data_IF_999252138166
#
_entry.id   IF_999252138166
#
_cell.length_a   1.000
_cell.length_b   1.000
_cell.length_c   1.000
_cell.angle_alpha   90.00
_cell.angle_beta   90.00
_cell.angle_gamma   90.00
#
_symmetry.space_group_name_H-M   'P 1'
#
loop_
_entity.id
_entity.type
_entity.pdbx_description
1 polymer ?
#
# COMPACT_ATOMS: atom_id res chain seq x y z
N UNK A 1 4.87 13.34 -10.69
CA UNK A 1 5.77 12.92 -10.55
C UNK A 1 6.34 11.77 -11.02
N UNK A 2 6.69 11.09 -11.94
CA UNK A 2 7.30 9.60 -11.69
C UNK A 2 8.75 9.36 -11.12
N UNK A 3 8.58 8.63 -10.23
CA UNK A 3 9.58 8.29 -8.92
C UNK A 3 10.77 7.56 -9.82
N UNK A 4 10.65 7.48 -11.19
CA UNK A 4 11.93 6.82 -11.71
C UNK A 4 12.09 8.35 -12.99
N UNK A 5 13.94 7.97 -12.63
CA UNK A 5 14.43 9.78 -13.52
C UNK A 5 14.16 8.84 -15.26
N UNK A 6 14.19 10.62 -15.63
CA UNK A 6 14.29 9.58 -17.21
C UNK A 6 15.41 8.77 -17.60
N UNK A 7 17.00 8.97 -16.77
CA UNK A 7 17.76 8.56 -17.45
C UNK A 7 17.81 6.68 -16.91
N UNK A 8 17.45 7.25 -15.38
CA UNK A 8 16.77 5.26 -15.05
C UNK A 8 15.74 4.81 -15.68
N UNK A 9 15.01 5.52 -16.61
CA UNK A 9 14.11 4.49 -17.21
C UNK A 9 14.64 4.20 -18.36
N UNK A 10 15.58 5.35 -19.15
CA UNK A 10 16.38 4.66 -20.08
C UNK A 10 17.11 4.06 -20.16
N UNK A 11 17.95 3.34 -19.28
CA UNK A 11 18.96 2.45 -18.33
C UNK A 11 18.12 1.44 -18.68
N UNK A 12 16.96 1.31 -17.85
CA UNK A 12 16.05 -0.22 -17.83
C UNK A 12 16.54 -0.37 -19.31
N UNK A 13 15.39 0.41 -20.12
CA UNK A 13 15.11 0.36 -21.53
C UNK A 13 15.84 -0.48 -22.72
N UNK A 14 16.87 0.11 -22.48
CA UNK A 14 18.56 -0.29 -22.99
C UNK A 14 18.97 -1.60 -22.60
N UNK A 15 18.44 -1.85 -21.24
CA UNK A 15 19.11 -3.26 -21.02
C UNK A 15 17.97 -4.70 -21.08
N UNK A 16 18.26 -5.50 -22.42
CA UNK A 16 17.58 -6.73 -22.60
C UNK A 16 17.29 -7.60 -21.04
N UNK A 17 17.99 -7.75 -20.37
CA UNK A 17 18.68 -8.49 -19.50
C UNK A 17 17.15 -8.09 -18.20
N UNK A 18 16.63 -6.64 -18.47
CA UNK A 18 15.32 -6.65 -17.65
C UNK A 18 14.19 -7.73 -17.81
N UNK A 19 14.24 -8.11 -18.61
CA UNK A 19 13.04 -9.07 -18.91
C UNK A 19 13.16 -10.71 -18.75
N UNK A 20 14.68 -10.72 -18.65
CA UNK A 20 15.13 -12.14 -19.22
C UNK A 20 15.61 -13.06 -17.30
N UNK A 21 16.27 -11.77 -16.68
CA UNK A 21 16.96 -12.30 -15.65
C UNK A 21 16.40 -11.22 -14.24
N UNK A 22 15.14 -11.30 -14.22
CA UNK A 22 14.62 -10.56 -12.76
C UNK A 22 14.95 -11.08 -11.34
N UNK A 23 15.39 -12.49 -11.17
CA UNK A 23 15.87 -12.65 -10.37
C UNK A 23 17.36 -13.55 -9.72
N UNK A 24 17.63 -12.62 -9.02
CA UNK A 24 19.58 -12.79 -9.28
C UNK A 24 19.78 -13.99 -7.99
N UNK A 25 20.01 -15.47 -8.53
CA UNK A 25 20.44 -16.54 -7.73
C UNK A 25 21.81 -16.46 -7.45
N UNK A 26 22.46 -16.04 -8.46
CA UNK A 26 24.30 -15.88 -8.55
C UNK A 26 24.07 -16.35 -6.90
N UNK A 27 23.89 -15.79 -5.89
CA UNK A 27 24.10 -16.13 -4.31
C UNK A 27 24.45 -17.85 -3.95
N UNK A 28 23.74 -18.68 -4.45
CA UNK A 28 23.60 -20.12 -4.08
C UNK A 28 24.96 -20.51 -4.92
N UNK A 29 26.21 -19.65 -5.59
CA UNK A 29 27.36 -20.14 -5.79
C UNK A 29 27.95 -19.22 -5.18
N UNK A 30 28.16 -18.52 -3.84
CA UNK A 30 28.56 -18.01 -2.97
C UNK A 30 29.24 -19.08 -1.56
N UNK A 31 30.24 -19.70 -2.40
CA UNK A 31 30.77 -21.02 -1.32
C UNK A 31 31.53 -19.82 -0.20
N UNK A 32 32.05 -18.49 -0.17
CA UNK A 32 32.61 -17.78 1.44
C UNK A 32 31.50 -17.81 2.38
N UNK A 33 30.16 -17.63 1.71
CA UNK A 33 28.96 -17.21 2.99
C UNK A 33 28.59 -18.38 3.12
N UNK A 34 28.22 -19.12 2.19
CA UNK A 34 27.28 -20.53 2.56
C UNK A 34 28.14 -22.12 2.78
N UNK A 35 29.22 -21.78 3.01
CA UNK A 35 30.27 -22.88 2.49
C UNK A 35 30.06 -24.20 1.43
N UNK A 36 31.11 -24.77 1.01
CA UNK A 36 31.06 -25.69 0.07
C UNK A 36 29.95 -26.54 -0.40
N UNK A 37 29.52 -27.19 0.59
CA UNK A 37 28.48 -28.16 0.47
C UNK A 37 26.72 -28.00 0.90
N UNK A 38 26.79 -26.53 1.41
CA UNK A 38 25.22 -25.90 0.67
C UNK A 38 25.35 -25.28 -0.39
N UNK A 39 26.52 -24.47 -0.81
CA UNK A 39 26.65 -24.06 -2.32
C UNK A 39 26.08 -25.38 -3.48
N UNK A 40 26.77 -26.59 -3.31
CA UNK A 40 26.82 -27.42 -4.50
C UNK A 40 25.60 -28.23 -4.33
N UNK A 41 24.91 -28.08 -3.18
CA UNK A 41 23.59 -28.74 -2.78
C UNK A 41 22.75 -27.79 -3.36
N UNK A 42 22.51 -26.33 -3.22
CA UNK A 42 21.64 -25.40 -3.44
C UNK A 42 21.52 -25.40 -5.76
N UNK A 43 22.87 -25.58 -6.33
CA UNK A 43 23.22 -25.51 -7.42
C UNK A 43 22.35 -27.00 -8.12
N UNK A 44 22.60 -28.08 -7.53
CA UNK A 44 21.83 -29.23 -8.29
C UNK A 44 20.66 -29.10 -7.68
N UNK A 45 19.62 -28.43 -6.46
CA UNK A 45 18.51 -28.17 -6.81
C UNK A 45 18.06 -27.19 -7.70
N UNK A 46 18.61 -26.33 -7.49
CA UNK A 46 18.43 -25.39 -8.96
C UNK A 46 18.13 -26.20 -10.41
N UNK A 47 19.06 -27.50 -10.77
CA UNK A 47 19.27 -27.92 -11.63
C UNK A 47 18.40 -29.05 -12.12
N UNK A 48 17.66 -29.40 -11.01
CA UNK A 48 16.71 -30.76 -10.42
C UNK A 48 15.36 -30.69 -11.85
N UNK A 49 14.81 -31.35 -11.91
CA UNK A 49 13.90 -31.70 -13.04
C UNK A 49 12.81 -31.30 -11.87
N UNK A 50 11.58 -30.05 -12.07
CA UNK A 50 10.34 -29.69 -11.34
C UNK A 50 9.31 -30.66 -11.47
N UNK A 51 9.15 -31.88 -12.62
CA UNK A 51 7.78 -32.00 -12.40
C UNK A 51 6.80 -31.97 -11.90
N UNK A 52 7.35 -32.15 -10.42
CA UNK A 52 6.33 -31.94 -9.28
C UNK A 52 5.83 -30.62 -8.75
N UNK A 53 4.60 -30.50 -8.76
CA UNK A 53 3.65 -29.08 -8.25
C UNK A 53 4.93 -28.40 -7.07
N UNK A 54 4.85 -27.46 -7.22
CA UNK A 54 5.27 -26.81 -5.95
C UNK A 54 4.46 -26.83 -4.87
N UNK A 55 5.37 -26.99 -3.12
CA UNK A 55 4.13 -27.55 -2.40
C UNK A 55 3.64 -25.77 -2.11
N UNK A 56 4.84 -24.71 -2.02
CA UNK A 56 4.29 -23.18 -1.55
C UNK A 56 3.86 -22.58 -2.46
N UNK A 57 3.96 -22.69 -4.05
CA UNK A 57 3.25 -21.47 -4.60
C UNK A 57 3.01 -22.33 -5.42
N UNK A 58 1.72 -21.88 -5.64
CA UNK A 58 0.43 -22.21 -7.05
C UNK A 58 -0.02 -21.22 -8.20
N UNK A 59 0.08 -21.64 -9.13
CA UNK A 59 -0.78 -20.51 -9.95
C UNK A 59 -2.61 -20.76 -10.34
N UNK A 60 -3.24 -19.77 -10.29
CA UNK A 60 -4.68 -19.60 -9.98
C UNK A 60 -4.97 -19.91 -11.62
N UNK A 61 -5.91 -20.60 -11.95
CA UNK A 61 -6.53 -21.13 -13.17
C UNK A 61 -8.10 -20.45 -13.27
N UNK A 62 -8.52 -19.19 -13.74
CA UNK A 62 -9.32 -18.80 -14.37
C UNK A 62 -10.05 -19.28 -15.83
N UNK A 63 -11.08 -20.11 -14.68
CA UNK A 63 -12.25 -20.44 -16.35
C UNK A 63 -13.03 -19.85 -16.92
N UNK A 64 -13.22 -18.50 -16.39
CA UNK A 64 -13.86 -17.34 -17.37
C UNK A 64 -12.69 -16.90 -18.24
N UNK A 65 -11.69 -16.95 -18.58
CA UNK A 65 -10.44 -16.36 -19.54
C UNK A 65 -9.73 -17.94 -20.34
N UNK A 66 -9.73 -19.36 -19.40
CA UNK A 66 -9.43 -20.27 -20.15
C UNK A 66 -8.15 -20.17 -19.99
N UNK A 67 -7.28 -19.63 -18.91
CA UNK A 67 -5.95 -18.95 -19.17
C UNK A 67 -5.24 -19.35 -17.42
N UNK A 68 -3.91 -19.57 -17.33
CA UNK A 68 -3.55 -19.44 -15.73
C UNK A 68 -3.02 -18.21 -15.67
N UNK A 69 -3.70 -17.80 -14.25
CA UNK A 69 -3.12 -16.60 -13.81
C UNK A 69 -1.28 -16.63 -13.90
N UNK A 70 -1.02 -15.28 -14.60
CA UNK A 70 0.21 -14.98 -14.31
C UNK A 70 1.58 -14.63 -12.77
N UNK A 71 -0.05 -14.64 -12.04
CA UNK A 71 1.02 -14.13 -10.75
C UNK A 71 0.75 -15.13 -9.76
N UNK A 72 1.93 -15.29 -9.12
CA UNK A 72 2.11 -16.45 -7.91
C UNK A 72 1.05 -16.42 -7.24
N UNK A 73 0.58 -17.69 -6.47
CA UNK A 73 0.05 -17.64 -5.19
C UNK A 73 0.28 -18.56 -4.25
N UNK A 74 0.74 -17.88 -3.39
CA UNK A 74 1.35 -18.68 -1.98
C UNK A 74 0.31 -18.94 -0.72
N UNK A 75 -0.25 -19.95 -1.62
CA UNK A 75 -1.85 -20.33 -0.56
C UNK A 75 -1.36 -21.80 -0.19
N UNK A 76 -0.10 -22.47 -0.01
CA UNK A 76 0.56 -23.60 0.49
C UNK A 76 1.06 -23.08 1.84
N UNK A 77 1.17 -21.42 2.17
CA UNK A 77 2.08 -20.85 3.17
C UNK A 77 0.83 -20.56 4.51
N UNK A 78 1.20 -20.79 6.02
CA UNK A 78 0.39 -20.94 6.82
C UNK A 78 0.07 -19.34 7.32
N UNK A 79 -1.41 -18.86 7.34
CA UNK A 79 -1.55 -17.54 7.36
C UNK A 79 -1.74 -18.01 8.85
N UNK A 80 -1.05 -16.96 9.60
CA UNK A 80 -1.54 -16.40 10.91
C UNK A 80 -2.57 -15.26 11.25
N UNK A 81 -3.60 -15.25 11.09
CA UNK A 81 -4.76 -14.38 11.16
C UNK A 81 -4.84 -14.27 12.36
N UNK A 82 -4.76 -15.09 13.51
CA UNK A 82 -4.90 -15.00 14.90
C UNK A 82 -3.80 -14.07 15.57
N UNK A 83 -2.70 -13.98 15.00
CA UNK A 83 -1.39 -13.15 15.80
C UNK A 83 -1.80 -11.54 15.38
N UNK A 84 -2.75 -10.88 16.02
CA UNK A 84 -2.85 -9.42 15.77
C UNK A 84 -1.85 -8.71 16.48
N UNK A 85 -0.81 -9.03 17.62
CA UNK A 85 0.37 -8.71 18.31
C UNK A 85 1.02 -9.46 18.04
N UNK A 86 2.10 -10.23 16.93
CA UNK A 86 3.06 -11.00 16.88
C UNK A 86 4.10 -10.71 18.04
N UNK A 87 5.03 -12.11 18.38
CA UNK A 87 5.88 -11.80 18.70
C UNK A 87 6.99 -11.68 17.91
N UNK A 88 8.45 -11.19 18.11
CA UNK A 88 9.79 -10.92 17.37
C UNK A 88 9.86 -12.15 16.55
N UNK A 89 9.32 -13.34 16.60
CA UNK A 89 10.16 -13.95 15.62
C UNK A 89 8.84 -14.19 14.38
N UNK A 90 7.64 -13.95 15.06
CA UNK A 90 7.02 -13.93 14.03
C UNK A 90 6.54 -12.93 13.16
N UNK A 91 6.81 -11.69 13.97
CA UNK A 91 7.50 -10.44 13.01
C UNK A 91 8.26 -10.25 11.83
N UNK A 92 9.48 -11.16 12.40
CA UNK A 92 10.65 -11.16 11.57
C UNK A 92 10.00 -12.17 9.79
N UNK A 93 9.38 -13.24 10.51
CA UNK A 93 8.76 -13.92 9.63
C UNK A 93 8.24 -12.81 8.31
N UNK A 94 6.96 -12.82 8.78
CA UNK A 94 6.41 -11.73 8.02
C UNK A 94 7.31 -10.88 7.05
N UNK A 95 8.49 -10.27 7.55
CA UNK A 95 9.51 -9.40 6.63
C UNK A 95 10.16 -10.52 5.80
N UNK A 96 10.61 -12.05 5.80
CA UNK A 96 11.58 -12.31 5.60
C UNK A 96 10.01 -13.33 4.14
N UNK A 97 9.46 -13.50 4.80
CA UNK A 97 8.11 -14.09 3.62
C UNK A 97 8.05 -12.39 2.39
N UNK A 98 7.63 -11.50 2.86
CA UNK A 98 7.55 -10.20 2.07
C UNK A 98 8.29 -9.97 1.30
N UNK A 99 9.69 -9.94 1.68
CA UNK A 99 11.06 -9.66 1.32
C UNK A 99 10.91 -10.29 0.07
N UNK A 100 11.10 -11.93 0.11
CA UNK A 100 11.22 -12.72 -0.87
C UNK A 100 10.08 -13.06 -1.75
N UNK A 101 9.19 -13.01 -1.79
CA UNK A 101 7.60 -12.50 -2.20
C UNK A 101 8.15 -12.11 -3.05
N UNK A 102 8.52 -10.24 -3.26
CA UNK A 102 8.74 -9.25 -4.08
C UNK A 102 10.24 -8.85 -5.02
N UNK A 103 11.06 -9.60 -4.02
CA UNK A 103 12.66 -10.08 -4.43
C UNK A 103 12.27 -11.16 -5.71
N UNK A 104 11.55 -12.16 -5.97
CA UNK A 104 11.66 -13.44 -6.54
C UNK A 104 10.55 -13.14 -7.43
N UNK A 105 9.24 -12.62 -7.36
CA UNK A 105 8.08 -12.45 -7.81
C UNK A 105 7.48 -10.86 -8.35
N UNK A 106 7.88 -10.05 -7.73
CA UNK A 106 8.09 -8.55 -8.38
C UNK A 106 8.55 -7.93 -9.48
N UNK A 107 7.83 -7.80 -10.62
CA UNK A 107 8.48 -8.03 -11.78
C UNK A 107 8.95 -6.24 -12.17
N UNK A 108 8.91 -5.38 -10.54
CA UNK A 108 8.89 -4.17 -10.94
C UNK A 108 9.74 -3.30 -10.02
N UNK A 109 9.95 -4.61 -9.13
CA UNK A 109 11.36 -4.40 -7.73
C UNK A 109 12.31 -2.90 -8.43
N UNK A 110 12.97 -2.96 -9.77
CA UNK A 110 13.76 -2.12 -9.98
C UNK A 110 13.25 -0.61 -10.31
N UNK A 111 11.74 -0.58 -10.34
CA UNK A 111 11.28 1.22 -10.52
C UNK A 111 10.98 1.61 -8.81
N UNK A 112 11.08 0.57 -7.79
CA UNK A 112 10.80 1.65 -6.27
C UNK A 112 12.28 2.20 -6.15
N UNK A 113 12.05 3.03 -5.38
CA UNK A 113 12.46 4.73 -4.94
C UNK A 113 13.80 4.21 -3.84
N UNK A 114 13.57 2.97 -3.11
CA UNK A 114 14.28 1.91 -2.32
C UNK A 114 14.90 0.92 -2.78
N UNK A 115 16.19 1.23 -2.77
CA UNK A 115 17.37 -0.28 -3.28
C UNK A 115 16.12 -1.43 -2.30
N UNK A 116 15.98 -2.48 -3.79
CA UNK A 116 15.06 -3.82 -2.08
C UNK A 116 15.99 -4.31 -1.32
N UNK A 117 17.25 -4.29 -1.53
CA UNK A 117 18.44 -5.04 -0.75
C UNK A 117 18.56 -4.16 0.30
N UNK A 118 18.48 -2.89 0.29
CA UNK A 118 18.44 -2.03 1.86
C UNK A 118 17.23 -2.23 2.46
N UNK A 119 15.76 -2.61 1.86
CA UNK A 119 15.10 -3.00 2.69
C UNK A 119 14.85 -3.87 3.95
N UNK A 120 15.12 -5.16 2.96
CA UNK A 120 15.42 -6.41 3.98
C UNK A 120 16.21 -5.67 5.83
N UNK A 121 17.58 -5.00 5.71
CA UNK A 121 18.27 -4.91 6.82
C UNK A 121 17.54 -3.92 7.48
N UNK A 122 16.61 -2.67 7.21
CA UNK A 122 15.96 -1.81 7.51
C UNK A 122 14.49 -2.64 8.31
N UNK A 123 13.76 -3.14 7.94
CA UNK A 123 12.72 -3.59 7.94
C UNK A 123 13.07 -4.79 9.33
N UNK A 124 14.25 -5.92 9.29
CA UNK A 124 14.49 -6.77 10.57
C UNK A 124 14.59 -6.07 11.66
N UNK A 125 15.35 -4.55 11.67
CA UNK A 125 15.80 -3.66 12.70
C UNK A 125 13.97 -2.74 13.05
N UNK A 126 13.36 -2.45 12.29
CA UNK A 126 12.24 -1.67 12.76
C UNK A 126 11.34 -3.05 13.25
N UNK A 127 11.97 -4.36 13.20
CA UNK A 127 10.28 -4.78 13.61
C UNK A 127 10.86 -5.50 15.21
N UNK A 128 12.11 -5.36 15.15
CA UNK A 128 12.94 -5.78 16.72
C UNK A 128 11.76 -4.82 17.90
N UNK A 129 11.61 -3.49 17.34
CA UNK A 129 11.09 -2.28 17.72
C UNK A 129 10.12 -1.55 17.31
N UNK A 130 8.90 -2.15 17.01
CA UNK A 130 8.06 -2.06 15.94
C UNK A 130 7.90 -0.33 16.27
N UNK A 131 7.78 1.21 16.14
CA UNK A 131 6.95 2.17 16.55
C UNK A 131 5.78 2.25 16.39
N UNK A 132 5.06 2.46 17.37
CA UNK A 132 3.64 2.26 17.60
C UNK A 132 2.98 0.85 17.51
N UNK A 133 3.13 -0.05 16.18
CA UNK A 133 3.08 -1.31 16.57
C UNK A 133 2.94 -2.06 14.79
N UNK A 134 2.83 -3.39 15.00
CA UNK A 134 3.88 -4.19 14.15
C UNK A 134 2.64 -3.52 12.70
N UNK A 135 1.54 -3.65 12.69
CA UNK A 135 0.82 -3.31 11.65
C UNK A 135 1.28 -2.34 10.98
N UNK A 136 1.75 -1.06 11.26
CA UNK A 136 2.45 0.23 11.29
C UNK A 136 3.57 -0.12 10.17
N UNK A 137 4.67 -1.01 10.79
CA UNK A 137 5.98 -1.30 9.99
C UNK A 137 5.54 -1.62 9.37
N UNK A 138 4.46 -2.99 9.16
CA UNK A 138 3.85 -3.89 8.00
C UNK A 138 3.92 -3.20 7.13
N UNK A 139 3.02 -2.19 6.95
CA UNK A 139 2.24 -1.10 5.76
C UNK A 139 3.44 -0.25 5.09
N UNK A 140 4.60 0.13 6.32
CA UNK A 140 5.62 1.20 6.02
C UNK A 140 6.35 0.11 4.91
N UNK A 141 6.41 -1.11 5.48
CA UNK A 141 7.45 -1.55 4.29
C UNK A 141 6.48 -2.28 3.00
N UNK A 142 5.10 -2.33 2.94
CA UNK A 142 4.72 -2.71 1.84
C UNK A 142 4.43 -1.38 0.97
N UNK A 143 4.50 0.20 1.55
CA UNK A 143 4.67 0.87 1.15
C UNK A 143 5.90 1.45 -0.32
N UNK A 144 6.94 0.80 0.63
CA UNK A 144 8.56 0.91 0.11
C UNK A 144 8.58 0.29 -1.60
N UNK A 145 6.83 -0.52 -2.06
CA UNK A 145 6.87 -1.17 -3.36
C UNK A 145 6.54 0.32 -4.23
N UNK A 146 5.96 1.42 -4.47
CA UNK A 146 5.52 2.22 -5.07
C UNK A 146 4.71 1.84 -5.62
N UNK A 147 3.77 0.81 -5.76
CA UNK A 147 2.74 0.30 -6.63
C UNK A 147 1.29 0.20 -5.76
N UNK A 148 0.44 1.11 -6.28
CA UNK A 148 -0.66 0.94 -5.87
C UNK A 148 -2.09 -0.24 -6.34
N UNK A 149 -1.10 -1.13 -6.83
CA UNK A 149 -1.56 -2.46 -6.41
C UNK A 149 -1.51 -3.18 -5.65
N UNK A 150 -0.31 -2.63 -4.76
CA UNK A 150 0.27 -3.45 -3.40
C UNK A 150 -0.69 -3.16 -1.99
N UNK A 151 -1.63 -3.83 -1.78
CA UNK A 151 -2.71 -3.73 -0.72
C UNK A 151 -2.50 -4.75 -0.03
N UNK A 152 -2.29 -4.60 1.53
CA UNK A 152 -2.92 -4.67 2.87
C UNK A 152 -4.19 -4.92 2.96
N UNK A 153 -4.74 -6.07 2.70
CA UNK A 153 -6.11 -6.96 3.59
C UNK A 153 -6.52 -6.27 4.84
N UNK A 154 -7.63 -5.40 4.92
CA UNK A 154 -7.56 -4.56 6.51
C UNK A 154 -6.90 -3.45 6.67
N UNK A 155 -7.21 -3.27 7.80
CA UNK A 155 -6.08 -2.54 8.77
C UNK A 155 -6.08 -0.83 8.31
N UNK A 156 -6.38 -0.59 7.31
CA UNK A 156 -6.78 0.91 6.81
C UNK A 156 -7.65 1.81 8.10
N UNK A 157 -8.39 0.71 8.64
CA UNK A 157 -9.54 0.91 9.36
C UNK A 157 -8.73 1.56 10.98
N UNK A 158 -7.62 0.73 11.06
CA UNK A 158 -6.97 0.67 12.18
C UNK A 158 -5.75 2.39 12.29
N UNK A 159 -5.61 2.50 11.02
CA UNK A 159 -4.60 3.38 11.00
C UNK A 159 -4.97 4.77 10.67
N UNK A 160 -6.43 5.18 10.34
CA UNK A 160 -6.96 5.96 9.85
C UNK A 160 -8.09 6.50 10.39
N UNK A 161 -9.00 5.04 11.09
CA UNK A 161 -10.16 5.63 11.44
C UNK A 161 -11.47 4.75 10.89
N UNK A 162 -12.25 4.43 11.73
CA UNK A 162 -13.60 3.99 10.74
C UNK A 162 -14.43 4.61 10.68
N UNK A 163 -14.40 5.28 11.33
CA UNK A 163 -15.81 6.78 11.22
C UNK A 163 -14.84 7.69 9.93
N UNK A 164 -16.17 8.13 9.45
CA UNK A 164 -15.68 9.23 8.11
C UNK A 164 -16.77 10.17 7.79
N UNK A 165 -16.13 11.81 7.75
CA UNK A 165 -16.93 12.65 7.09
C UNK A 165 -17.75 12.17 5.95
N UNK A 166 -18.88 12.34 5.69
CA UNK A 166 -19.60 11.60 4.77
C UNK A 166 -19.46 13.07 3.37
N UNK A 167 -18.77 13.04 2.88
CA UNK A 167 -17.95 14.15 2.28
C UNK A 167 -16.95 13.50 1.05
N UNK A 168 -17.23 13.45 -0.32
CA UNK A 168 -15.89 13.42 -1.17
C UNK A 168 -15.50 14.78 -1.63
N UNK A 169 -13.77 14.10 -1.75
CA UNK A 169 -12.77 15.24 -1.52
C UNK A 169 -12.36 14.68 -3.04
N UNK A 170 -11.52 15.80 -3.82
CA UNK A 170 -10.28 15.35 -4.38
C UNK A 170 -9.85 16.88 -4.60
N UNK A 171 -8.40 16.08 -5.12
CA UNK A 171 -7.17 17.21 -5.57
C UNK A 171 -7.82 18.17 -6.84
N UNK A 172 -8.02 19.53 -6.70
CA UNK A 172 -7.81 20.22 -8.12
C UNK A 172 -6.64 21.07 -7.58
N UNK A 173 -5.48 20.98 -8.28
CA UNK A 173 -4.41 22.10 -8.47
C UNK A 173 -3.70 21.84 -6.96
N UNK A 174 -3.13 20.66 -6.30
CA UNK A 174 -3.12 20.30 -5.28
C UNK A 174 -3.54 21.11 -4.05
N UNK A 175 -4.86 21.44 -4.22
CA UNK A 175 -5.86 22.25 -3.38
C UNK A 175 -7.03 20.98 -3.14
N UNK A 176 -7.28 20.87 -1.92
CA UNK A 176 -8.12 19.32 -1.73
C UNK A 176 -9.75 20.61 -1.53
N UNK A 177 -10.38 19.95 -3.04
CA UNK A 177 -11.61 20.56 -2.82
C UNK A 177 -13.11 19.40 -2.91
N UNK A 178 -14.14 19.67 -2.40
CA UNK A 178 -15.52 18.99 -1.71
C UNK A 178 -16.17 19.05 -3.25
N UNK A 179 -16.04 17.30 -3.29
CA UNK A 179 -16.81 17.09 -4.98
C UNK A 179 -18.02 17.00 -4.79
N UNK A 180 -18.68 16.97 -3.97
CA UNK A 180 -19.84 15.91 -3.77
C UNK A 180 -19.73 15.62 -2.20
N UNK A 181 -21.41 16.31 -1.77
CA UNK A 181 -21.80 15.36 -0.55
C UNK A 181 -21.89 14.02 -0.72
N UNK A 182 -21.70 13.45 0.02
CA UNK A 182 -21.56 11.83 0.31
C UNK A 182 -23.41 11.66 0.37
N UNK A 183 -23.69 10.38 -0.68
CA UNK A 183 -24.84 10.09 -0.76
C UNK A 183 -25.49 9.23 0.29
N UNK A 184 -24.66 8.71 1.00
CA UNK A 184 -24.73 7.90 2.46
C UNK A 184 -25.97 8.33 3.02
N UNK A 185 -27.29 7.64 3.53
CA UNK A 185 -28.03 8.61 4.26
C UNK A 185 -27.23 8.74 6.17
N UNK A 186 -26.77 10.00 6.44
CA UNK A 186 -26.45 10.44 7.72
C UNK A 186 -27.54 10.23 8.77
N UNK A 187 -27.48 9.65 9.60
CA UNK A 187 -28.61 10.07 10.67
C UNK A 187 -28.13 11.33 11.54
N UNK A 188 -27.72 12.47 10.80
CA UNK A 188 -27.01 13.72 11.13
C UNK A 188 -27.91 14.93 11.64
N UNK A 189 -28.55 14.97 12.96
CA UNK A 189 -28.91 16.17 13.13
C UNK A 189 -28.37 17.38 12.59
N UNK A 190 -27.67 17.58 12.02
CA UNK A 190 -26.19 18.25 12.15
C UNK A 190 -25.83 18.15 10.28
N UNK A 191 -26.70 19.20 9.33
CA UNK A 191 -26.43 19.15 7.90
C UNK A 191 -24.39 19.74 7.93
N UNK A 192 -23.64 19.22 7.08
CA UNK A 192 -22.54 19.62 7.09
C UNK A 192 -22.89 21.26 6.36
N UNK A 193 -21.95 21.88 6.60
CA UNK A 193 -22.37 22.91 5.58
C UNK A 193 -21.67 22.96 4.67
N UNK A 194 -20.88 21.97 4.01
CA UNK A 194 -20.14 22.28 2.62
C UNK A 194 -20.91 22.41 1.34
N UNK A 195 -20.10 23.00 0.20
CA UNK A 195 -20.10 22.78 -1.12
C UNK A 195 -19.51 22.62 -1.52
N UNK A 196 -19.81 21.79 -3.31
CA UNK A 196 -18.93 21.73 -4.21
C UNK A 196 -18.30 22.93 -4.50
N UNK A 197 -17.30 22.56 -3.99
CA UNK A 197 -15.83 23.99 -4.52
C UNK A 197 -15.29 24.59 -3.36
N UNK A 198 -15.44 24.04 -2.40
CA UNK A 198 -15.24 24.48 -1.14
C UNK A 198 -13.69 23.94 -1.00
N UNK A 199 -12.43 24.37 -0.46
CA UNK A 199 -11.31 24.26 -0.04
C UNK A 199 -11.54 23.45 1.45
N UNK A 200 -10.93 22.13 1.61
CA UNK A 200 -10.05 21.90 2.21
C UNK A 200 -9.10 22.24 3.18
N UNK A 201 -9.04 23.08 3.71
CA UNK A 201 -7.53 23.46 4.51
C UNK A 201 -6.99 22.56 5.06
N UNK A 202 -7.70 22.00 6.48
CA UNK A 202 -7.19 21.60 7.95
C UNK A 202 -8.07 20.84 8.32
N UNK A 203 -7.87 19.44 8.58
CA UNK A 203 -8.67 18.86 9.62
C UNK A 203 -8.28 18.62 11.15
N UNK A 204 -8.82 18.52 11.90
CA UNK A 204 -8.13 18.76 13.48
C UNK A 204 -6.97 19.13 13.79
N UNK A 205 -6.86 20.58 13.03
CA UNK A 205 -5.59 21.72 13.32
C UNK A 205 -4.63 20.81 12.82
N UNK A 206 -4.73 19.73 11.50
CA UNK A 206 -3.59 19.31 10.90
C UNK A 206 -3.46 20.19 9.42
N UNK A 207 -2.89 20.41 8.87
CA UNK A 207 -3.24 21.12 7.70
C UNK A 207 -3.37 19.75 6.29
N UNK A 208 -3.54 20.09 5.01
CA UNK A 208 -3.60 18.63 4.22
C UNK A 208 -2.19 18.15 4.12
N UNK A 209 -1.09 18.96 4.10
CA UNK A 209 -0.08 18.17 3.74
C UNK A 209 0.56 17.14 4.52
N UNK A 210 0.45 17.10 6.21
CA UNK A 210 0.52 16.33 7.23
C UNK A 210 0.23 14.87 6.94
N UNK A 211 -1.38 14.92 6.02
CA UNK A 211 -1.88 13.99 6.01
C UNK A 211 -1.52 13.45 4.45
N UNK A 212 -1.19 14.03 3.50
CA UNK A 212 -0.36 13.77 2.37
C UNK A 212 0.68 13.21 2.95
N UNK A 213 2.06 13.29 3.95
CA UNK A 213 2.96 12.97 4.55
C UNK A 213 2.39 11.39 4.86
N UNK A 214 1.50 11.42 5.55
CA UNK A 214 1.35 9.90 6.39
C UNK A 214 0.56 9.12 5.48
N UNK A 215 -0.11 9.62 3.84
CA UNK A 215 -0.07 8.69 3.15
C UNK A 215 0.78 8.08 2.69
N UNK A 216 2.54 8.78 2.01
CA UNK A 216 3.14 8.63 1.59
C UNK A 216 3.65 7.21 2.55
N UNK A 217 3.88 7.42 3.87
CA UNK A 217 3.97 6.63 4.96
C UNK A 217 4.13 4.95 5.34
N UNK A 218 2.42 4.88 4.75
CA UNK A 218 1.77 4.03 4.81
C UNK A 218 0.78 3.18 3.50
N UNK A 219 1.03 3.90 2.67
CA UNK A 219 -0.11 3.59 1.43
C UNK A 219 0.94 3.91 0.45
N UNK A 220 1.00 2.47 -0.47
CA UNK A 220 2.09 2.14 -1.63
C UNK A 220 1.19 2.90 -2.93
N UNK A 221 1.90 4.00 -3.29
CA UNK A 221 1.51 4.92 -4.01
C UNK A 221 2.21 5.16 -5.43
N UNK A 222 1.99 4.47 -6.87
CA UNK A 222 2.81 4.65 -7.83
C UNK A 222 3.30 5.73 -8.25
N UNK A 223 2.88 6.85 -7.93
CA UNK A 223 3.04 8.87 -8.28
C UNK A 223 2.47 9.22 -7.62
N UNK A 224 2.38 10.77 -7.77
CA UNK A 224 1.98 11.71 -6.93
C UNK A 224 0.30 11.98 -6.74
N UNK A 225 -0.24 11.80 -7.93
CA UNK A 225 -1.81 12.17 -8.11
C UNK A 225 -2.31 10.54 -7.30
N UNK A 226 -1.61 9.61 -7.19
CA UNK A 226 -2.08 8.48 -6.40
C UNK A 226 -2.02 8.59 -5.38
N UNK A 227 -0.84 9.28 -5.05
CA UNK A 227 -1.00 9.88 -3.26
C UNK A 227 -1.75 11.11 -2.85
N UNK A 228 -2.11 11.87 -3.79
CA UNK A 228 -3.44 12.99 -3.65
C UNK A 228 -4.76 12.63 -3.99
N UNK A 229 -4.95 11.58 -4.66
CA UNK A 229 -6.06 10.13 -4.38
C UNK A 229 -6.33 9.41 -2.61
N UNK A 230 -5.58 9.09 -2.38
CA UNK A 230 -5.35 7.82 -1.60
C UNK A 230 -5.54 9.20 -0.17
N UNK A 231 -5.09 10.22 -0.27
CA UNK A 231 -4.71 10.99 0.71
C UNK A 231 -6.64 12.07 0.76
N UNK A 232 -6.91 12.01 -0.47
CA UNK A 232 -8.64 12.56 -0.37
C UNK A 232 -9.64 11.67 0.51
N UNK A 233 -8.99 10.26 0.20
CA UNK A 233 -9.89 9.03 1.29
C UNK A 233 -9.71 9.33 1.84
N UNK A 234 -8.57 8.93 2.80
CA UNK A 234 -8.34 9.27 4.44
C UNK A 234 -8.47 10.32 5.01
N UNK A 235 -8.12 11.57 4.44
CA UNK A 235 -8.13 12.61 5.43
C UNK A 235 -9.46 12.96 6.41
N UNK A 236 -10.14 12.59 5.80
CA UNK A 236 -11.92 12.85 6.58
C UNK A 236 -12.05 11.64 7.44
N UNK A 237 -11.41 10.81 8.41
CA UNK A 237 -11.18 9.49 8.89
C UNK A 237 -10.91 9.96 10.03
N UNK A 238 -11.63 9.30 10.78
CA UNK A 238 -11.26 9.13 12.50
C UNK A 238 -11.64 7.72 12.70
N UNK A 239 -10.89 7.32 14.17
CA UNK A 239 -11.02 6.55 14.72
C UNK A 239 -12.36 5.95 15.93
N UNK A 240 -12.93 7.92 16.37
CA UNK A 240 -13.73 7.90 16.98
C UNK A 240 -15.05 8.49 16.78
N UNK A 241 -15.77 7.95 17.40
CA UNK A 241 -17.46 8.00 16.70
C UNK A 241 -17.82 9.77 17.43
N UNK A 242 -17.34 10.74 16.86
CA UNK A 242 -17.25 11.86 17.34
C UNK A 242 -17.47 12.68 16.27
N UNK A 243 -17.69 14.15 16.30
CA UNK A 243 -17.09 15.30 15.27
C UNK A 243 -16.02 16.01 15.06
N UNK A 244 -15.55 15.83 13.95
CA UNK A 244 -14.23 16.37 13.94
C UNK A 244 -14.08 18.31 13.24
N UNK A 245 -13.47 18.47 13.51
CA UNK A 245 -12.62 20.20 13.45
C UNK A 245 -12.54 20.21 12.36
N UNK A 246 -12.98 20.88 10.60
CA UNK A 246 -12.50 20.93 9.59
C UNK A 246 -12.68 22.50 9.43
N UNK A 247 -11.09 23.06 8.82
CA UNK A 247 -11.28 24.41 8.50
C UNK A 247 -10.82 24.33 6.64
N UNK A 248 -12.37 25.21 5.93
CA UNK A 248 -12.86 25.02 5.07
C UNK A 248 -12.76 26.59 4.45
N UNK A 249 -12.53 26.96 3.02
CA UNK A 249 -12.14 28.08 2.29
C UNK A 249 -13.40 28.04 1.20
N UNK A 250 -14.34 29.35 1.17
CA UNK A 250 -15.37 29.44 0.25
C UNK A 250 -15.18 30.94 0.04
N UNK A 251 -14.68 31.43 -0.79
CA UNK A 251 -15.15 32.85 -1.76
C UNK A 251 -14.03 33.22 -1.34
N UNK A 252 -12.87 32.88 -1.27
CA UNK A 252 -11.89 33.50 -0.04
C UNK A 252 -11.86 33.82 1.35
N UNK A 253 -13.04 33.03 2.38
CA UNK A 253 -13.54 33.52 3.22
C UNK A 253 -12.85 32.24 3.93
N UNK A 254 -12.24 31.93 5.07
CA UNK A 254 -11.95 31.02 5.67
C UNK A 254 -12.83 30.65 6.59
N UNK A 255 -13.37 29.66 6.70
CA UNK A 255 -14.02 29.07 8.16
C UNK A 255 -14.24 27.99 9.00
N UNK A 256 -14.19 27.67 10.05
CA UNK A 256 -14.22 26.58 11.27
C UNK A 256 -15.20 26.11 11.42
N UNK A 257 -15.71 24.77 11.34
CA UNK A 257 -16.95 24.29 11.77
C UNK A 257 -16.63 22.38 12.17
N UNK A 258 -17.57 21.71 12.88
CA UNK A 258 -17.47 21.05 13.52
C UNK A 258 -18.52 19.92 12.60
N UNK A 259 -17.87 18.27 11.70
CA UNK A 259 -18.44 17.85 10.80
C UNK A 259 -18.91 16.64 11.61
N UNK A 260 -20.11 15.95 11.39
CA UNK A 260 -20.42 14.76 12.47
C UNK A 260 -19.64 13.27 11.34
N UNK A 261 -19.53 12.29 11.74
CA UNK A 261 -19.09 11.45 11.09
C UNK A 261 -19.89 10.00 11.20
N UNK A 262 -19.62 9.21 9.94
CA UNK A 262 -20.47 7.81 10.30
C UNK A 262 -19.34 6.60 9.96
N UNK A 263 -19.96 5.71 10.49
CA UNK A 263 -19.35 4.21 10.26
C UNK A 263 -19.47 4.01 8.86
N UNK A 264 -17.99 3.88 8.58
CA UNK A 264 -17.78 3.46 7.08
C UNK A 264 -18.17 1.34 7.38
N UNK A 265 -18.73 1.13 6.28
CA UNK A 265 -18.94 -0.50 6.06
C UNK A 265 -17.57 -1.40 5.93
N UNK A 266 -17.55 -2.21 6.82
CA UNK A 266 -16.75 -3.15 6.77
C UNK A 266 -15.40 -3.59 5.64
N UNK A 267 -16.38 -3.46 4.88
CA UNK A 267 -15.98 -3.97 3.20
C UNK A 267 -16.38 -2.90 2.59
N UNK A 268 -14.72 -2.41 2.45
CA UNK A 268 -14.16 -1.29 1.34
C UNK A 268 -12.99 -2.14 0.84
N UNK A 269 -14.37 -2.63 -0.46
CA UNK A 269 -13.78 -3.54 -1.82
C UNK A 269 -13.45 -2.11 -2.83
N UNK A 270 -12.86 -2.26 -3.92
CA UNK A 270 -12.56 -1.61 -4.79
C UNK A 270 -13.81 -0.88 -5.78
N UNK A 271 -14.58 -1.76 -5.47
CA UNK A 271 -15.91 -0.75 -6.01
C UNK A 271 -16.42 0.76 -5.99
N UNK A 272 -15.67 0.72 -4.96
CA UNK A 272 -15.81 2.32 -4.58
C UNK A 272 -15.09 3.39 -5.30
N UNK A 273 -14.14 3.03 -5.35
CA UNK A 273 -12.95 3.99 -6.42
C UNK A 273 -13.39 4.02 -7.69
N UNK A 274 -13.82 2.80 -8.76
CA UNK A 274 -13.68 2.50 -9.57
C UNK A 274 -15.53 3.07 -10.15
N UNK A 275 -16.02 3.70 -9.38
CA UNK A 275 -17.71 3.92 -9.46
C UNK A 275 -17.45 5.58 -9.94
N UNK A 276 -16.32 5.96 -9.37
CA UNK A 276 -16.19 7.79 -9.62
C UNK A 276 -14.95 8.05 -10.87
N UNK A 277 -14.44 6.93 -11.16
CA UNK A 277 -13.38 7.09 -12.47
C UNK A 277 -14.33 7.41 -13.89
N UNK A 278 -15.02 6.91 -13.55
CA UNK A 278 -16.06 6.49 -14.93
C UNK A 278 -16.70 8.35 -15.40
N UNK A 279 -16.31 9.58 -14.76
CA UNK A 279 -17.04 10.65 -15.23
C UNK A 279 -15.69 11.75 -15.45
N UNK A 280 -15.17 11.37 -15.79
CA UNK A 280 -13.95 12.42 -16.46
C UNK A 280 -13.66 12.21 -17.93
#
# INVERSE_FOLDING_TARGET
>A
RYKTTPEKYEKILASDSVFEHRTDIGWIRDTATLGRELSERLVRLRSADRTAGNRYVSQTYYETYDQWSPNPCFDGEKPYYDLSNPDYGYRLLTVFRFWNMVEYFFPSKYLTDKDWNDVLPEYIRRMAHPTGSYLRETRRMIAELDDNHAQYGGGIFELFGRYRVPLNTGFVEVRLIVVTPDTVPVKSERKAPFQVGDEIVAVEDKPVEYYMAQTREFISCSNENDVLAATADQILRTKENRPISIRYRRDGVTRDTLADVTKMPGHFGWNYLWKYHKTF
#
